data_IF_984927168755
#
_entry.id   IF_984927168755
#
_cell.length_a   1.000
_cell.length_b   1.000
_cell.length_c   1.000
_cell.angle_alpha   90.00
_cell.angle_beta   90.00
_cell.angle_gamma   90.00
#
_symmetry.space_group_name_H-M   'P 1'
#
loop_
_entity.id
_entity.type
_entity.pdbx_description
1 polymer ?
#
# COMPACT_ATOMS: atom_id res chain seq x y z
N UNK A 1 3.42 14.26 -0.01
CA UNK A 1 2.83 12.66 1.07
C UNK A 1 3.77 12.80 1.97
N UNK A 2 3.11 11.73 3.31
CA UNK A 2 3.99 11.93 4.35
C UNK A 2 3.60 10.26 4.41
N UNK A 3 4.65 9.00 4.53
CA UNK A 3 4.07 7.86 5.04
C UNK A 3 5.48 7.33 5.95
N UNK A 4 4.85 6.24 7.01
CA UNK A 4 5.74 5.46 7.46
C UNK A 4 6.70 4.75 6.26
N UNK A 5 8.28 4.94 7.25
CA UNK A 5 9.38 3.68 6.22
C UNK A 5 9.63 2.34 7.54
N UNK A 6 9.08 2.62 8.59
CA UNK A 6 9.85 1.29 9.39
C UNK A 6 11.18 1.98 10.29
N UNK A 7 12.08 1.20 10.67
CA UNK A 7 13.32 1.64 11.40
C UNK A 7 14.22 1.41 9.98
N UNK A 8 14.55 2.31 9.34
CA UNK A 8 15.45 2.32 8.07
C UNK A 8 17.16 2.74 8.66
N UNK A 9 17.06 2.84 9.87
CA UNK A 9 18.74 2.96 10.89
C UNK A 9 18.79 1.63 11.57
N UNK A 10 17.91 1.08 12.09
CA UNK A 10 17.73 -0.20 12.93
C UNK A 10 17.87 0.26 14.66
N UNK A 11 17.87 1.41 14.81
CA UNK A 11 17.85 1.83 16.10
C UNK A 11 16.62 1.43 16.73
N UNK A 12 15.67 0.73 16.49
CA UNK A 12 13.92 0.55 17.55
C UNK A 12 13.22 1.40 17.27
N UNK A 13 13.63 3.03 16.56
CA UNK A 13 12.31 3.75 16.49
C UNK A 13 12.14 3.65 15.21
N UNK A 14 10.59 3.78 15.10
CA UNK A 14 9.85 4.19 13.25
C UNK A 14 10.29 5.63 12.80
N UNK A 15 10.83 5.72 11.73
CA UNK A 15 11.30 6.58 10.98
C UNK A 15 9.93 6.93 9.98
N UNK A 16 10.01 8.09 9.33
CA UNK A 16 8.76 8.66 8.22
C UNK A 16 9.66 9.51 7.28
N UNK A 17 8.76 9.02 6.12
CA UNK A 17 9.32 10.26 5.25
C UNK A 17 8.42 11.51 4.34
N UNK A 18 8.71 12.52 3.85
CA UNK A 18 7.80 13.58 3.57
C UNK A 18 8.05 13.45 2.43
N UNK A 19 7.32 13.50 1.15
CA UNK A 19 8.04 13.84 -0.06
C UNK A 19 7.42 15.48 -0.57
N UNK A 20 7.86 16.04 -1.57
CA UNK A 20 7.85 17.61 -2.01
C UNK A 20 7.96 17.28 -3.93
N UNK A 21 8.50 18.51 -3.95
CA UNK A 21 8.71 18.85 -5.39
C UNK A 21 9.52 19.80 -5.41
N UNK A 22 10.70 19.62 -6.29
CA UNK A 22 12.00 20.60 -6.04
C UNK A 22 11.51 21.44 -7.20
N UNK A 23 10.96 21.08 -8.47
CA UNK A 23 10.05 22.06 -9.72
C UNK A 23 9.20 20.77 -10.39
N UNK A 24 8.67 21.36 -11.59
CA UNK A 24 7.39 20.43 -12.17
C UNK A 24 7.80 18.97 -12.33
N UNK A 25 8.99 18.54 -12.97
CA UNK A 25 9.14 17.61 -13.01
C UNK A 25 9.88 16.36 -11.56
N UNK A 26 10.75 17.19 -10.97
CA UNK A 26 11.73 16.57 -9.74
C UNK A 26 11.10 16.91 -8.78
N UNK A 27 11.27 15.40 -8.06
CA UNK A 27 10.83 15.40 -6.68
C UNK A 27 11.66 15.09 -5.97
N UNK A 28 11.28 14.91 -4.24
CA UNK A 28 12.21 14.57 -3.33
C UNK A 28 11.63 14.37 -2.16
N UNK A 29 12.35 13.06 -1.40
CA UNK A 29 12.01 12.67 -0.13
C UNK A 29 13.12 12.79 0.87
N UNK A 30 12.56 13.64 1.70
CA UNK A 30 13.07 14.19 3.11
C UNK A 30 12.31 12.35 4.48
N UNK A 31 13.40 12.33 4.78
CA UNK A 31 13.66 11.19 6.06
C UNK A 31 14.09 12.43 6.99
N UNK A 32 13.40 11.80 7.95
CA UNK A 32 13.43 12.00 9.69
C UNK A 32 13.10 10.56 10.37
N UNK A 33 14.60 10.68 10.70
CA UNK A 33 14.80 9.69 11.86
C UNK A 33 14.23 9.55 12.88
N UNK A 34 13.63 8.64 13.82
CA UNK A 34 12.87 8.10 14.78
C UNK A 34 13.54 9.26 15.99
N UNK A 35 13.06 9.56 16.89
CA UNK A 35 14.04 9.62 18.03
C UNK A 35 13.11 9.99 19.32
N UNK A 36 13.54 9.72 20.45
CA UNK A 36 13.21 9.66 21.82
C UNK A 36 12.60 11.19 22.37
N UNK A 37 11.65 11.77 22.94
CA UNK A 37 10.62 12.78 23.04
C UNK A 37 11.47 13.64 23.79
N UNK A 38 13.05 13.26 24.39
CA UNK A 38 13.46 13.90 24.31
C UNK A 38 15.02 14.44 23.88
N UNK A 39 14.48 13.87 22.98
CA UNK A 39 16.14 14.80 21.99
C UNK A 39 15.14 16.00 20.60
N UNK A 40 16.55 16.62 20.17
CA UNK A 40 16.23 17.45 19.28
C UNK A 40 14.82 17.33 17.84
N UNK A 41 14.33 19.18 18.20
CA UNK A 41 13.18 18.62 17.89
C UNK A 41 13.76 18.51 15.90
N UNK A 42 12.60 17.83 15.44
CA UNK A 42 12.74 17.62 13.84
C UNK A 42 12.84 18.48 12.77
N UNK A 43 14.08 19.20 12.93
CA UNK A 43 14.64 20.69 12.52
C UNK A 43 15.00 20.79 11.27
N UNK A 44 16.19 19.33 10.36
CA UNK A 44 15.82 19.50 9.49
C UNK A 44 16.21 17.49 9.36
N UNK A 45 15.67 17.29 7.68
CA UNK A 45 15.77 16.03 7.36
C UNK A 45 17.32 15.53 7.67
N UNK A 46 17.30 14.26 7.97
CA UNK A 46 18.26 13.52 8.32
C UNK A 46 18.78 12.71 7.04
N UNK A 47 17.57 12.25 6.01
CA UNK A 47 18.56 11.55 5.15
C UNK A 47 17.83 12.69 3.54
N UNK A 48 18.31 12.95 2.85
CA UNK A 48 16.98 13.63 1.39
C UNK A 48 17.67 13.06 0.33
N UNK A 49 16.54 12.40 -0.08
CA UNK A 49 16.23 11.26 -1.62
C UNK A 49 15.87 12.35 -2.62
N UNK A 50 17.01 12.89 -3.77
CA UNK A 50 16.29 14.01 -4.50
C UNK A 50 16.53 13.25 -5.98
N UNK A 51 16.03 14.04 -7.16
CA UNK A 51 16.04 13.42 -8.41
C UNK A 51 14.82 12.55 -8.92
N UNK A 52 14.26 12.32 -8.03
CA UNK A 52 12.55 11.23 -8.49
C UNK A 52 11.89 12.02 -9.46
N UNK A 53 12.05 11.14 -10.84
CA UNK A 53 11.29 11.48 -11.70
C UNK A 53 9.87 11.30 -11.67
N UNK A 54 9.29 12.67 -11.28
CA UNK A 54 7.45 12.35 -10.44
C UNK A 54 6.71 12.50 -11.91
N UNK A 55 5.41 12.64 -11.64
CA UNK A 55 4.43 13.06 -12.70
C UNK A 55 4.51 14.81 -12.66
N UNK A 56 4.19 15.22 -13.68
CA UNK A 56 4.10 16.79 -13.58
C UNK A 56 3.05 17.31 -12.02
N UNK A 57 1.94 16.42 -12.00
CA UNK A 57 1.08 16.86 -11.24
C UNK A 57 1.34 15.91 -9.89
N UNK A 58 2.13 15.66 -9.43
CA UNK A 58 2.11 14.88 -8.57
C UNK A 58 3.44 14.47 -7.65
N UNK A 59 3.16 14.68 -6.06
CA UNK A 59 4.75 14.39 -5.51
C UNK A 59 4.94 12.73 -5.70
N UNK A 60 6.24 12.86 -5.82
CA UNK A 60 6.95 11.53 -6.25
C UNK A 60 6.52 10.65 -4.89
N UNK A 61 6.32 9.35 -5.51
CA UNK A 61 5.59 7.98 -4.56
C UNK A 61 6.70 7.78 -3.85
N UNK A 62 6.88 7.17 -2.61
CA UNK A 62 7.22 6.74 -1.93
C UNK A 62 6.38 6.17 -0.52
N UNK A 63 7.29 4.98 -0.21
CA UNK A 63 6.77 4.00 1.02
C UNK A 63 8.12 3.55 1.91
N UNK A 64 7.69 2.81 2.65
CA UNK A 64 8.19 1.55 3.43
C UNK A 64 8.33 0.34 2.70
N UNK A 65 9.49 0.21 2.14
CA UNK A 65 9.34 -1.17 1.40
C UNK A 65 9.66 -2.46 2.86
N UNK A 66 9.61 -1.74 3.71
CA UNK A 66 10.20 -3.16 5.47
C UNK A 66 11.64 -3.90 4.92
N UNK A 67 11.30 -5.03 5.67
CA UNK A 67 13.21 -5.88 5.22
C UNK A 67 12.79 -6.80 4.32
N UNK A 68 12.60 -5.10 2.53
CA UNK A 68 12.75 -5.94 1.16
C UNK A 68 14.57 -6.78 0.98
N UNK A 69 15.35 -6.06 1.54
CA UNK A 69 16.72 -6.55 1.14
C UNK A 69 16.93 -7.84 2.49
N UNK A 70 16.18 -8.42 3.05
CA UNK A 70 16.00 -9.64 4.03
C UNK A 70 17.39 -9.28 5.51
N UNK A 71 17.31 -8.03 5.60
CA UNK A 71 17.97 -7.45 6.55
C UNK A 71 17.23 -6.92 8.21
N UNK A 72 17.77 -6.77 9.03
CA UNK A 72 17.05 -6.46 10.05
C UNK A 72 16.85 -4.64 9.69
N UNK A 73 17.31 -3.90 9.02
CA UNK A 73 17.14 -2.31 8.89
C UNK A 73 15.86 -2.52 7.55
N UNK A 74 14.90 -1.69 7.72
CA UNK A 74 14.08 -1.37 6.59
C UNK A 74 14.42 -0.40 5.92
N UNK A 75 13.93 -0.91 4.41
CA UNK A 75 14.41 -0.19 3.27
C UNK A 75 13.48 0.92 2.70
N UNK A 76 13.76 1.84 1.36
CA UNK A 76 12.69 2.87 1.14
C UNK A 76 12.57 2.89 0.08
N UNK A 77 11.34 2.46 -0.26
CA UNK A 77 11.03 2.99 -2.06
C UNK A 77 10.35 3.90 -2.72
N UNK A 78 11.23 4.49 -3.59
CA UNK A 78 11.14 5.58 -4.45
C UNK A 78 10.48 5.01 -5.94
N UNK A 79 8.69 5.77 -6.19
CA UNK A 79 8.28 5.54 -7.34
C UNK A 79 8.52 6.98 -8.40
N UNK A 80 9.12 6.54 -9.50
CA UNK A 80 9.23 7.07 -10.75
C UNK A 80 8.35 7.21 -11.74
N UNK A 81 6.84 7.45 -11.67
CA UNK A 81 6.03 7.26 -12.51
C UNK A 81 6.34 7.65 -13.98
N UNK A 82 6.93 8.77 -13.91
CA UNK A 82 7.33 9.76 -15.43
C UNK A 82 8.44 8.97 -16.05
N UNK A 83 9.20 7.78 -15.19
CA UNK A 83 10.32 6.66 -15.78
C UNK A 83 10.08 5.46 -16.02
N UNK A 84 8.36 5.37 -15.15
CA UNK A 84 8.03 4.09 -15.28
C UNK A 84 9.25 3.02 -14.57
N UNK A 85 9.53 3.66 -13.20
CA UNK A 85 10.56 2.94 -12.02
C UNK A 85 9.76 2.85 -10.82
N UNK A 86 10.67 2.13 -10.46
CA UNK A 86 10.21 2.48 -8.48
C UNK A 86 11.89 1.80 -8.65
N UNK A 87 12.85 2.44 -7.35
CA UNK A 87 13.85 2.20 -6.87
C UNK A 87 13.54 1.97 -5.35
N UNK A 88 14.36 0.55 -4.84
CA UNK A 88 14.67 0.08 -3.83
C UNK A 88 15.52 0.60 -2.77
N UNK A 89 15.50 1.53 -2.02
CA UNK A 89 17.06 2.29 -1.31
C UNK A 89 17.15 1.56 -0.36
N UNK A 90 18.37 0.48 0.08
CA UNK A 90 18.36 -0.03 1.67
C UNK A 90 18.52 0.92 2.82
N UNK A 91 17.72 0.66 3.87
CA UNK A 91 18.06 1.06 5.12
C UNK A 91 19.83 1.34 5.82
N UNK A 92 20.32 2.05 6.12
CA UNK A 92 21.75 1.74 6.54
C UNK A 92 21.87 2.52 8.28
N UNK A 93 22.40 1.08 8.76
CA UNK A 93 22.66 1.90 10.38
C UNK A 93 23.29 2.35 11.27
N UNK A 94 24.20 2.80 10.14
CA UNK A 94 25.23 4.08 9.89
C UNK A 94 24.64 5.26 10.02
N UNK A 95 23.09 5.32 9.71
CA UNK A 95 22.42 6.76 9.77
C UNK A 95 22.07 6.87 11.01
N UNK A 96 22.48 8.27 11.54
CA UNK A 96 22.19 8.74 13.35
C UNK A 96 21.01 9.92 12.98
N UNK A 97 20.27 10.03 14.06
CA UNK A 97 19.47 11.20 14.06
C UNK A 97 20.32 12.26 14.54
N UNK A 98 20.49 13.60 13.93
CA UNK A 98 20.61 14.33 14.16
C UNK A 98 22.62 14.80 13.08
N UNK A 99 22.42 14.08 12.15
CA UNK A 99 23.70 13.87 11.56
C UNK A 99 23.41 15.06 10.46
N UNK A 100 24.51 14.90 9.93
CA UNK A 100 24.47 16.21 8.92
C UNK A 100 23.97 15.42 7.46
N UNK A 101 23.11 15.99 7.09
CA UNK A 101 21.83 15.42 6.35
C UNK A 101 22.82 14.59 4.83
N UNK A 102 22.25 13.64 4.90
CA UNK A 102 22.81 12.45 3.61
C UNK A 102 22.20 12.53 2.29
N UNK A 103 22.80 13.13 1.07
CA UNK A 103 21.87 13.39 -0.02
C UNK A 103 22.36 12.44 -0.80
N UNK A 104 20.87 11.47 -1.52
CA UNK A 104 21.12 10.67 -2.32
C UNK A 104 20.09 11.01 -3.56
N UNK A 105 21.15 11.38 -4.32
CA UNK A 105 20.89 11.92 -5.71
C UNK A 105 20.57 10.62 -6.70
N UNK A 106 19.64 10.52 -7.04
CA UNK A 106 18.61 9.62 -8.04
C UNK A 106 19.35 9.64 -9.49
N UNK A 107 20.19 10.85 -9.78
CA UNK A 107 20.34 11.48 -11.26
C UNK A 107 21.67 11.21 -11.13
N UNK A 108 22.06 10.92 -10.41
CA UNK A 108 23.49 11.35 -10.17
C UNK A 108 23.93 9.80 -10.80
N UNK A 109 25.53 9.23 -11.72
CA UNK A 109 26.00 8.39 -12.47
C UNK A 109 26.85 7.72 -11.07
N UNK A 110 25.97 6.25 -11.31
CA UNK A 110 26.39 5.55 -10.04
C UNK A 110 25.85 5.16 -9.21
N UNK A 111 25.31 5.90 -8.59
CA UNK A 111 24.12 6.01 -7.04
C UNK A 111 23.67 4.69 -6.75
N UNK A 112 23.44 4.08 -7.95
CA UNK A 112 22.68 2.68 -7.42
C UNK A 112 23.82 1.73 -7.10
N UNK A 113 24.80 1.64 -7.64
CA UNK A 113 25.46 1.02 -7.17
C UNK A 113 26.70 1.25 -5.48
N UNK A 114 26.76 2.86 -5.72
CA UNK A 114 27.32 3.36 -4.40
C UNK A 114 26.24 3.31 -3.06
N UNK A 115 24.86 3.02 -3.17
CA UNK A 115 24.09 2.99 -1.91
C UNK A 115 23.25 1.13 -2.33
N UNK A 116 23.35 0.71 -2.87
CA UNK A 116 23.05 -0.57 -2.87
C UNK A 116 21.71 -0.46 -3.32
N UNK A 117 20.79 0.26 -4.44
CA UNK A 117 19.63 0.72 -5.06
C UNK A 117 19.24 -0.53 -5.99
N UNK A 118 18.46 -1.45 -5.69
CA UNK A 118 17.72 -2.08 -6.42
C UNK A 118 16.56 -1.49 -7.43
N UNK A 119 16.33 -1.56 -8.84
CA UNK A 119 15.39 -0.68 -9.65
C UNK A 119 14.79 -1.49 -10.44
N UNK A 120 13.49 -1.30 -10.53
CA UNK A 120 12.49 -2.51 -11.27
C UNK A 120 11.93 -0.71 -11.82
N UNK A 121 12.18 -1.96 -13.10
CA UNK A 121 11.45 -1.12 -14.30
C UNK A 121 10.26 -1.53 -14.97
N UNK A 122 9.74 -0.73 -15.75
CA UNK A 122 7.86 -1.25 -15.83
C UNK A 122 8.53 -1.20 -17.82
N UNK A 123 8.20 -2.43 -18.58
CA UNK A 123 8.19 -2.71 -20.24
C UNK A 123 7.24 -2.66 -20.16
N UNK A 124 5.73 -1.91 -20.52
CA UNK A 124 4.31 -1.65 -20.67
C UNK A 124 3.78 -1.59 -22.18
N UNK A 125 4.97 -0.79 -22.60
CA UNK A 125 4.40 -0.25 -24.13
C UNK A 125 4.41 0.82 -24.42
N UNK A 126 3.49 1.47 -23.35
CA UNK A 126 2.94 3.05 -23.19
C UNK A 126 2.93 3.37 -21.93
N UNK A 127 3.19 4.83 -21.87
CA UNK A 127 3.10 5.36 -20.06
C UNK A 127 1.75 4.46 -19.46
N UNK A 128 2.28 3.98 -18.35
CA UNK A 128 1.34 3.43 -17.46
C UNK A 128 1.20 3.63 -16.28
N UNK A 129 2.31 4.95 -15.79
CA UNK A 129 2.31 5.34 -14.48
C UNK A 129 2.56 3.92 -13.75
N UNK A 130 3.55 2.85 -13.61
CA UNK A 130 4.43 2.81 -12.74
C UNK A 130 4.53 3.25 -11.89
N UNK A 131 4.69 2.70 -10.36
CA UNK A 131 5.15 3.41 -9.45
C UNK A 131 4.69 4.36 -8.58
N UNK A 132 3.49 4.85 -8.98
CA UNK A 132 2.35 5.66 -8.30
C UNK A 132 2.00 5.61 -6.98
N UNK A 133 2.01 4.64 -6.49
CA UNK A 133 1.94 4.29 -5.61
C UNK A 133 2.86 2.84 -4.92
N UNK A 134 3.03 2.91 -3.73
CA UNK A 134 3.39 1.55 -2.83
C UNK A 134 3.38 1.27 -1.81
N UNK A 135 3.37 0.25 -0.83
CA UNK A 135 3.55 -0.17 0.02
C UNK A 135 4.23 -1.09 0.52
N UNK A 136 4.64 -1.74 1.84
CA UNK A 136 5.58 -3.35 1.88
C UNK A 136 4.07 -3.94 2.63
N UNK A 137 4.29 -4.89 1.77
CA UNK A 137 3.50 -6.22 1.54
C UNK A 137 3.45 -7.04 2.41
N UNK A 138 4.65 -7.20 3.67
CA UNK A 138 4.61 -8.30 4.56
C UNK A 138 5.76 -9.48 3.80
N UNK A 139 5.75 -10.79 4.25
CA UNK A 139 6.23 -11.65 3.62
C UNK A 139 5.36 -12.64 3.05
N UNK A 140 5.20 -12.56 2.04
CA UNK A 140 3.75 -13.33 0.84
C UNK A 140 4.20 -13.98 0.10
N UNK A 141 5.37 -13.79 -0.93
CA UNK A 141 5.83 -14.44 -1.67
C UNK A 141 7.13 -15.37 -1.18
N UNK A 142 7.53 -15.98 -1.83
CA UNK A 142 8.88 -17.36 -1.21
C UNK A 142 10.15 -15.90 -1.47
N UNK A 143 11.05 -15.95 -0.48
CA UNK A 143 12.12 -15.36 -1.10
C UNK A 143 12.82 -16.19 -1.77
N UNK A 144 13.11 -15.43 -3.47
CA UNK A 144 13.84 -16.01 -3.83
C UNK A 144 15.62 -16.68 -3.60
N UNK A 145 15.72 -17.32 -4.29
CA UNK A 145 16.86 -18.72 -3.33
C UNK A 145 16.66 -19.47 -2.67
N UNK A 146 15.77 -18.65 -1.59
CA UNK A 146 15.68 -19.85 -0.52
C UNK A 146 15.89 -19.01 0.73
N UNK A 147 16.63 -17.89 0.09
CA UNK A 147 17.04 -16.78 1.96
C UNK A 147 16.49 -16.62 2.27
N UNK A 148 16.82 -16.04 3.39
CA UNK A 148 16.14 -15.64 4.59
C UNK A 148 14.41 -14.90 4.78
N UNK A 149 13.39 -15.00 5.04
CA UNK A 149 12.61 -14.35 5.08
C UNK A 149 12.63 -13.14 4.53
N UNK A 150 12.20 -11.94 3.97
CA UNK A 150 12.14 -10.89 3.22
C UNK A 150 10.59 -10.23 2.82
N UNK A 151 10.84 -9.12 3.35
CA UNK A 151 9.29 -8.30 3.32
C UNK A 151 9.45 -8.26 1.41
N UNK A 152 8.03 -8.08 0.88
CA UNK A 152 7.57 -7.96 -0.45
C UNK A 152 7.26 -6.56 -0.74
N UNK A 153 7.25 -5.76 -1.44
CA UNK A 153 6.84 -4.65 -2.03
C UNK A 153 5.69 -5.21 -2.67
N UNK A 154 4.78 -3.79 -2.41
CA UNK A 154 3.35 -3.55 -3.88
C UNK A 154 4.04 -2.30 -4.02
N UNK A 155 3.70 -2.48 -5.36
CA UNK A 155 3.42 -1.65 -6.41
C UNK A 155 2.68 -1.73 -7.59
N UNK A 156 1.84 -0.04 -7.46
CA UNK A 156 0.70 -0.22 -8.28
C UNK A 156 1.12 0.72 -9.76
N UNK A 157 0.36 0.52 -10.94
CA UNK A 157 0.45 0.77 -11.91
C UNK A 157 -1.21 1.02 -12.78
N UNK A 158 -1.27 2.27 -12.77
CA UNK A 158 -2.81 2.75 -12.71
C UNK A 158 -3.44 3.82 -13.70
N UNK A 159 -2.80 3.96 -15.27
CA UNK A 159 -3.15 5.37 -15.85
C UNK A 159 -4.10 4.69 -16.78
N UNK A 160 -4.45 3.37 -16.79
CA UNK A 160 -5.07 2.64 -17.76
C UNK A 160 -6.54 1.85 -17.40
N UNK A 161 -7.05 1.53 -17.91
CA UNK A 161 -8.43 0.49 -17.63
C UNK A 161 -7.50 -1.57 -17.30
N UNK A 162 -6.24 -1.38 -17.76
CA UNK A 162 -5.94 -2.57 -17.67
C UNK A 162 -4.31 -2.34 -16.64
N UNK A 163 -5.07 -1.59 -15.39
CA UNK A 163 -3.89 -1.35 -13.98
C UNK A 163 -3.72 -2.41 -13.37
N UNK A 164 -2.59 -2.36 -12.72
CA UNK A 164 -1.70 -3.80 -12.05
C UNK A 164 -1.53 -3.32 -10.61
N UNK A 165 -1.39 -4.16 -9.75
CA UNK A 165 -0.62 -3.94 -8.02
C UNK A 165 0.40 -4.99 -8.37
N UNK A 166 1.59 -4.64 -8.22
CA UNK A 166 2.82 -5.79 -8.68
C UNK A 166 2.54 -6.21 -6.77
N UNK A 167 2.94 -7.24 -6.57
CA UNK A 167 3.59 -8.10 -5.56
C UNK A 167 5.42 -8.50 -5.95
N UNK A 168 6.49 -7.60 -5.57
CA UNK A 168 7.46 -7.92 -5.98
C UNK A 168 8.17 -8.41 -4.52
N UNK A 169 8.63 -10.35 -4.48
CA UNK A 169 9.93 -10.29 -3.87
C UNK A 169 10.54 -9.62 -3.23
N UNK A 170 10.98 -9.70 -1.80
CA UNK A 170 12.07 -9.37 -0.95
C UNK A 170 13.10 -10.54 -1.65
N UNK A 171 14.70 -9.46 -1.27
CA UNK A 171 15.88 -10.63 -1.57
C UNK A 171 16.98 -9.86 -1.04
N UNK A 172 18.13 -10.21 -0.82
CA UNK A 172 19.27 -9.43 -1.43
C UNK A 172 19.53 -9.01 -2.50
N UNK A 173 19.70 -7.72 -2.80
CA UNK A 173 20.25 -7.47 -3.99
C UNK A 173 21.64 -6.58 -4.01
N UNK A 174 21.87 -6.46 -5.37
CA UNK A 174 23.57 -6.27 -5.72
C UNK A 174 23.37 -4.55 -6.39
N UNK A 175 23.84 -3.48 -5.70
CA UNK A 175 23.48 -2.52 -6.19
C UNK A 175 23.31 -1.96 -7.79
N UNK A 176 22.70 -1.55 -8.43
CA UNK A 176 22.48 -1.09 -9.72
C UNK A 176 22.01 -2.75 -10.74
N UNK A 177 21.60 -3.76 -10.15
CA UNK A 177 20.67 -4.53 -9.90
C UNK A 177 18.81 -3.94 -10.98
N UNK A 178 19.22 -4.48 -11.98
CA UNK A 178 17.40 -3.99 -12.57
C UNK A 178 16.56 -5.40 -13.14
N UNK A 179 15.28 -5.28 -12.17
CA UNK A 179 14.16 -6.00 -12.77
C UNK A 179 13.38 -5.49 -13.56
N UNK A 180 12.66 -6.19 -14.46
CA UNK A 180 12.07 -5.98 -15.48
C UNK A 180 10.92 -6.20 -15.10
N UNK A 181 9.82 -5.61 -15.22
CA UNK A 181 8.63 -6.13 -15.29
C UNK A 181 7.80 -5.69 -16.67
N UNK A 182 7.01 -6.77 -17.16
CA UNK A 182 6.31 -6.81 -17.81
C UNK A 182 4.48 -6.94 -17.96
N UNK A 183 3.34 -6.97 -19.24
CA UNK A 183 2.25 -6.95 -18.86
C UNK A 183 2.05 -8.53 -19.05
N UNK A 184 2.96 -9.43 -19.18
CA UNK A 184 2.44 -11.05 -19.74
C UNK A 184 1.99 -11.20 -20.80
N UNK A 185 2.17 -10.11 -21.95
CA UNK A 185 1.41 -10.70 -23.45
C UNK A 185 2.31 -11.14 -24.15
N UNK A 186 3.57 -11.71 -23.69
CA UNK A 186 4.57 -12.24 -23.85
C UNK A 186 5.54 -12.95 -23.20
N UNK A 187 6.83 -13.34 -23.83
CA UNK A 187 7.59 -14.30 -22.97
C UNK A 187 7.96 -13.40 -21.83
N UNK A 188 7.99 -14.35 -20.26
CA UNK A 188 8.23 -13.72 -19.12
C UNK A 188 9.59 -13.11 -19.32
N UNK A 189 9.76 -12.13 -18.54
CA UNK A 189 11.35 -11.85 -17.97
C UNK A 189 11.82 -12.80 -16.80
N UNK A 190 12.87 -12.62 -16.42
CA UNK A 190 13.42 -12.87 -14.97
C UNK A 190 12.57 -12.65 -13.75
N UNK A 191 12.12 -11.66 -13.73
CA UNK A 191 11.59 -10.46 -12.38
C UNK A 191 9.95 -10.87 -12.65
N UNK A 192 9.55 -11.37 -13.96
CA UNK A 192 8.11 -11.62 -13.98
C UNK A 192 8.25 -12.93 -13.63
N UNK A 193 8.79 -14.09 -13.35
CA UNK A 193 8.71 -14.84 -12.73
C UNK A 193 8.80 -15.14 -11.24
N UNK A 194 8.65 -14.22 -11.03
CA UNK A 194 8.94 -14.00 -9.65
C UNK A 194 8.30 -12.86 -8.93
N UNK A 195 7.59 -11.99 -9.13
CA UNK A 195 6.63 -11.10 -9.11
C UNK A 195 4.85 -11.69 -9.47
N UNK A 196 4.39 -11.09 -8.92
CA UNK A 196 2.92 -11.43 -8.94
C UNK A 196 2.16 -10.09 -9.54
N UNK A 197 0.75 -10.04 -10.66
CA UNK A 197 -0.05 -9.21 -11.12
C UNK A 197 -0.89 -9.15 -10.20
N UNK A 198 -1.56 -8.38 -9.39
CA UNK A 198 -2.87 -8.49 -8.88
C UNK A 198 -3.46 -7.61 -9.92
N UNK A 199 -4.60 -8.24 -10.41
CA UNK A 199 -5.25 -7.38 -11.12
C UNK A 199 -6.84 -7.22 -10.65
N UNK A 200 -7.62 -6.30 -11.52
CA UNK A 200 -9.19 -6.47 -11.41
C UNK A 200 -9.92 -7.43 -11.89
N UNK A 201 -10.83 -7.67 -11.57
CA UNK A 201 -11.68 -8.68 -12.24
C UNK A 201 -12.80 -7.95 -13.38
N UNK A 202 -13.09 -8.55 -14.51
CA UNK A 202 -13.84 -7.66 -15.73
C UNK A 202 -14.87 -7.93 -15.11
N UNK A 203 -15.82 -6.30 -15.90
CA UNK A 203 -17.05 -6.04 -15.34
C UNK A 203 -17.95 -7.08 -16.51
N UNK A 204 -18.83 -6.84 -15.94
CA UNK A 204 -20.18 -8.42 -16.84
C UNK A 204 -20.09 -7.82 -18.42
N UNK A 205 -19.91 -6.73 -18.78
CA UNK A 205 -19.36 -6.59 -20.32
C UNK A 205 -18.38 -7.01 -20.99
N UNK A 206 -17.25 -7.49 -20.15
CA UNK A 206 -16.40 -7.68 -20.44
C UNK A 206 -14.90 -6.96 -20.49
N UNK A 207 -15.35 -5.57 -19.92
CA UNK A 207 -14.63 -4.77 -20.53
C UNK A 207 -13.82 -4.54 -18.71
N UNK A 208 -12.91 -3.91 -18.58
CA UNK A 208 -11.86 -2.66 -17.31
C UNK A 208 -12.13 -1.80 -17.16
N UNK A 209 -11.92 -1.12 -15.84
CA UNK A 209 -12.13 0.33 -15.31
C UNK A 209 -11.52 0.47 -15.05
N UNK A 210 -11.20 1.78 -14.92
CA UNK A 210 -9.80 2.44 -14.71
C UNK A 210 -10.01 2.89 -13.03
N UNK A 211 -8.71 2.73 -12.34
CA UNK A 211 -8.45 3.72 -10.88
C UNK A 211 -8.26 2.21 -10.15
N UNK A 212 -8.63 0.88 -10.32
CA UNK A 212 -7.47 0.08 -9.45
C UNK A 212 -6.03 0.19 -9.10
N UNK A 213 -5.68 0.17 -8.14
CA UNK A 213 -4.88 0.75 -7.58
C UNK A 213 -4.86 1.85 -6.78
N UNK A 214 -5.75 2.69 -6.67
CA UNK A 214 -5.88 3.77 -6.23
C UNK A 214 -5.21 4.32 -4.77
N UNK A 215 -5.75 2.95 -4.24
CA UNK A 215 -5.12 2.83 -2.55
C UNK A 215 -4.30 1.10 -2.80
N UNK A 216 -3.66 1.39 -1.80
CA UNK A 216 -3.01 -0.35 -2.01
C UNK A 216 -2.67 -0.71 -0.47
N UNK A 217 -2.91 -1.98 0.28
CA UNK A 217 -2.55 -1.93 1.66
C UNK A 217 -1.93 -3.13 1.58
N UNK A 218 -0.80 -3.96 2.15
CA UNK A 218 -0.17 -5.17 2.61
C UNK A 218 0.18 -5.00 4.19
N UNK A 219 0.93 -6.49 4.42
CA UNK A 219 2.08 -6.65 5.73
C UNK A 219 0.81 -7.05 6.71
N UNK A 220 -0.61 -7.43 6.42
CA UNK A 220 -1.32 -7.59 7.40
C UNK A 220 -2.28 -8.75 7.19
N UNK A 221 -2.29 -9.48 7.62
CA UNK A 221 -3.29 -11.04 7.93
C UNK A 221 -4.57 -10.33 8.41
N UNK A 222 -5.17 -10.67 7.29
CA UNK A 222 -6.99 -10.64 7.41
C UNK A 222 -7.89 -11.73 7.26
N UNK A 223 -7.11 -12.67 6.58
CA UNK A 223 -7.89 -13.86 6.51
C UNK A 223 -7.81 -14.59 7.80
N UNK A 224 -7.03 -15.24 8.49
CA UNK A 224 -6.65 -15.88 9.48
C UNK A 224 -5.30 -16.68 9.25
N UNK A 225 -4.95 -16.85 7.93
CA UNK A 225 -4.39 -17.62 7.44
C UNK A 225 -2.94 -18.22 7.98
N UNK A 226 -2.11 -16.52 8.95
CA UNK A 226 -1.16 -16.76 8.88
C UNK A 226 -0.08 -15.72 8.00
N UNK A 227 -0.45 -15.49 6.75
CA UNK A 227 0.15 -14.87 5.51
C UNK A 227 -0.62 -13.57 5.71
N UNK A 228 0.83 -12.54 5.10
CA UNK A 228 -0.04 -11.22 5.03
C UNK A 228 -1.21 -10.97 3.92
N UNK A 229 -2.18 -10.73 3.72
CA UNK A 229 -2.74 -10.30 2.70
C UNK A 229 -2.79 -8.43 2.42
N UNK A 230 -3.43 -8.70 0.62
CA UNK A 230 -2.93 -7.52 0.00
C UNK A 230 -4.65 -6.65 -0.41
N UNK A 231 -5.12 -5.63 -0.02
CA UNK A 231 -6.45 -5.17 -0.36
C UNK A 231 -6.21 -3.77 -1.21
N UNK A 232 -6.96 -3.57 -2.20
CA UNK A 232 -6.41 -2.60 -3.26
C UNK A 232 -8.00 -2.13 -3.50
N UNK A 233 -8.08 -0.82 -2.87
CA UNK A 233 -8.91 0.14 -3.75
C UNK A 233 -9.00 0.14 -5.21
N UNK A 234 -10.53 0.17 -5.69
CA UNK A 234 -10.58 0.40 -7.15
C UNK A 234 -11.64 1.36 -7.28
N UNK A 235 -11.71 2.61 -7.00
CA UNK A 235 -12.45 4.15 -7.31
C UNK A 235 -13.44 3.94 -8.05
N UNK A 236 -13.16 3.75 -9.47
CA UNK A 236 -13.84 3.94 -10.77
C UNK A 236 -14.79 2.48 -10.72
N UNK A 237 -14.76 1.54 -9.76
CA UNK A 237 -16.11 0.96 -9.66
C UNK A 237 -16.53 0.90 -8.49
N UNK A 238 -16.94 1.97 -7.77
CA UNK A 238 -17.66 2.38 -7.30
C UNK A 238 -19.36 2.70 -7.62
N UNK A 239 -20.58 2.14 -7.20
CA UNK A 239 -21.68 2.48 -6.97
C UNK A 239 -22.32 4.35 -7.88
N UNK A 240 -21.19 4.56 -7.34
CA UNK A 240 -21.53 6.29 -7.34
C UNK A 240 -21.24 6.79 -8.81
N UNK A 241 -20.33 5.77 -9.71
CA UNK A 241 -19.75 6.15 -11.01
C UNK A 241 -21.09 5.40 -11.91
N UNK A 242 -21.71 6.04 -13.47
CA UNK A 242 -22.32 5.74 -13.40
C UNK A 242 -21.83 3.60 -14.80
N UNK A 243 -22.56 3.03 -14.12
CA UNK A 243 -21.81 1.95 -15.18
C UNK A 243 -21.15 0.85 -14.09
N UNK A 244 -21.13 1.23 -13.12
CA UNK A 244 -20.26 0.39 -12.40
C UNK A 244 -20.76 -0.23 -11.31
N UNK A 245 -20.27 -1.80 -10.84
CA UNK A 245 -21.48 -2.89 -10.52
C UNK A 245 -20.68 -2.65 -8.78
N UNK A 246 -19.90 -1.61 -8.06
CA UNK A 246 -19.94 -1.93 -6.87
C UNK A 246 -18.57 -2.77 -5.96
N UNK A 247 -18.23 -3.17 -7.35
CA UNK A 247 -17.00 -3.98 -6.70
C UNK A 247 -15.64 -3.33 -6.60
N UNK A 248 -15.74 -2.82 -5.23
CA UNK A 248 -14.38 -1.60 -5.21
C UNK A 248 -13.70 -2.00 -4.10
N UNK A 249 -13.42 -2.59 -3.30
CA UNK A 249 -12.15 -2.94 -2.80
C UNK A 249 -11.94 -4.64 -2.89
N UNK A 250 -10.76 -4.65 -3.57
CA UNK A 250 -10.35 -5.92 -3.53
C UNK A 250 -9.69 -6.71 -2.09
N UNK A 251 -9.95 -7.77 -1.83
CA UNK A 251 -9.10 -8.66 -0.46
C UNK A 251 -8.36 -9.84 -1.18
N UNK A 252 -6.99 -9.44 -1.90
CA UNK A 252 -6.55 -10.69 -2.54
C UNK A 252 -5.46 -11.44 -1.20
N UNK A 253 -6.19 -13.09 -0.98
CA UNK A 253 -5.51 -13.83 0.11
C UNK A 253 -4.21 -13.74 -0.25
N UNK A 254 -3.18 -14.08 0.51
CA UNK A 254 -1.86 -13.70 0.94
C UNK A 254 -1.62 -15.26 0.43
N UNK A 255 -1.73 -16.41 0.85
CA UNK A 255 -1.23 -17.40 0.42
C UNK A 255 -1.91 -18.08 -1.13
N UNK A 256 -3.45 -17.49 -1.65
CA UNK A 256 -3.02 -17.68 -2.81
C UNK A 256 -2.21 -16.70 -3.71
N UNK A 257 -2.18 -15.18 -3.67
CA UNK A 257 -0.66 -14.48 -4.00
C UNK A 257 0.31 -15.40 -4.12
N UNK A 258 0.90 -15.91 -3.29
CA UNK A 258 1.91 -17.23 -3.26
C UNK A 258 2.09 -18.11 -3.64
N UNK A 259 1.07 -18.99 -3.97
CA UNK A 259 0.54 -19.37 -5.08
C UNK A 259 0.26 -19.50 -6.69
N UNK A 260 0.38 -18.16 -6.65
CA UNK A 260 0.02 -17.17 -8.23
C UNK A 260 1.39 -16.67 -8.84
N UNK A 261 2.48 -16.55 -8.39
CA UNK A 261 4.02 -16.65 -8.70
C UNK A 261 4.39 -16.71 -10.16
N UNK A 262 5.00 -15.61 -10.69
CA UNK A 262 4.72 -15.38 -11.88
C UNK A 262 3.80 -15.42 -12.57
N UNK A 263 2.49 -14.97 -12.51
CA UNK A 263 0.94 -15.09 -13.22
C UNK A 263 0.50 -13.52 -12.98
N UNK A 264 -0.41 -13.40 -13.16
CA UNK A 264 -1.95 -12.56 -13.18
C UNK A 264 -2.57 -13.30 -12.04
N UNK A 265 -2.72 -12.89 -11.15
CA UNK A 265 -3.86 -13.17 -9.97
C UNK A 265 -5.35 -11.87 -9.91
N UNK A 266 -6.49 -12.45 -10.30
CA UNK A 266 -7.75 -11.63 -9.64
C UNK A 266 -8.00 -12.49 -8.79
N UNK A 267 -9.52 -11.80 -8.02
CA UNK A 267 -10.07 -12.25 -7.06
C UNK A 267 -10.96 -13.85 -7.68
N UNK A 268 -11.45 -13.06 -9.14
CA UNK A 268 -12.08 -14.30 -9.84
C UNK A 268 -13.83 -14.44 -9.28
N UNK A 269 -13.92 -13.40 -8.89
CA UNK A 269 -15.31 -13.05 -8.05
C UNK A 269 -16.58 -12.64 -9.30
N UNK A 270 -16.56 -13.91 -10.24
CA UNK A 270 -17.41 -13.53 -11.73
C UNK A 270 -18.28 -14.86 -11.05
N UNK A 271 -19.93 -14.05 -11.38
CA UNK A 271 -20.76 -14.53 -10.94
C UNK A 271 -20.91 -15.40 -9.39
N UNK A 272 -20.10 -14.81 -8.85
CA UNK A 272 -20.30 -15.22 -7.14
C UNK A 272 -21.17 -14.50 -6.17
N UNK A 273 -21.82 -14.91 -5.66
CA UNK A 273 -23.57 -14.27 -5.02
C UNK A 273 -22.73 -13.69 -3.89
N UNK A 274 -23.87 -12.10 -3.53
CA UNK A 274 -23.10 -11.52 -2.84
C UNK A 274 -23.30 -12.09 -1.66
N UNK A 275 -22.89 -12.22 -0.67
CA UNK A 275 -23.14 -12.35 0.70
C UNK A 275 -22.60 -11.09 1.64
N UNK A 276 -23.17 -11.13 2.61
CA UNK A 276 -23.19 -9.82 3.37
C UNK A 276 -23.26 -8.52 2.27
N UNK A 277 -21.62 -7.91 2.57
CA UNK A 277 -21.30 -6.66 1.66
C UNK A 277 -20.52 -7.45 0.78
N UNK A 278 -19.67 -8.64 0.30
CA UNK A 278 -18.78 -9.27 -0.61
C UNK A 278 -18.94 -10.05 -1.33
N UNK A 279 -18.25 -10.34 -2.26
CA UNK A 279 -18.42 -11.54 -2.90
C UNK A 279 -17.01 -11.87 -2.78
N UNK A 280 -17.07 -13.48 -2.52
CA UNK A 280 -15.96 -14.45 -2.62
C UNK A 280 -15.69 -14.77 -3.61
N UNK A 281 -14.68 -14.98 -3.92
CA UNK A 281 -13.70 -15.25 -5.23
C UNK A 281 -12.72 -16.78 -5.28
N UNK A 282 -12.06 -17.22 -5.83
CA UNK A 282 -11.28 -18.18 -6.03
C UNK A 282 -9.63 -18.30 -5.21
N UNK A 283 -9.24 -16.08 -5.16
CA UNK A 283 -8.29 -15.91 -4.50
C UNK A 283 -9.05 -14.71 -3.84
N UNK A 284 -9.68 -14.61 -2.65
CA UNK A 284 -10.19 -13.70 -1.72
C UNK A 284 -11.50 -13.26 -2.20
N UNK A 285 -11.58 -12.00 -1.67
CA UNK A 285 -12.50 -11.42 -1.78
C UNK A 285 -12.61 -9.74 -2.45
N UNK A 286 -14.32 -9.81 -2.66
CA UNK A 286 -14.04 -7.86 -2.90
C UNK A 286 -15.57 -7.95 -2.58
N UNK A 287 -15.32 -6.08 -2.23
CA UNK A 287 -16.51 -5.96 -0.73
C UNK A 287 -16.97 -5.14 -1.81
N UNK A 288 -18.31 -4.98 -1.74
CA UNK A 288 -18.95 -3.56 -1.76
C UNK A 288 -19.05 -2.78 -0.93
N UNK A 289 -18.48 -1.31 -1.91
CA UNK A 289 -18.38 -0.38 -1.12
C UNK A 289 -19.86 0.38 -1.85
N UNK A 290 -20.55 1.43 -1.17
CA UNK A 290 -21.51 2.08 -0.68
C UNK A 290 -22.09 2.68 -2.29
N UNK A 291 -22.78 3.04 -2.65
CA UNK A 291 -23.49 3.82 -4.14
C UNK A 291 -23.56 5.42 -3.41
N UNK A 292 -22.95 5.47 -2.44
CA UNK A 292 -22.50 7.16 -2.55
C UNK A 292 -20.75 7.64 -2.72
N UNK A 293 -20.07 6.49 -2.84
CA UNK A 293 -18.74 6.77 -2.49
C UNK A 293 -17.67 6.37 -3.71
N UNK A 294 -16.69 7.23 -3.67
CA UNK A 294 -15.25 6.67 -4.69
C UNK A 294 -14.28 6.61 -3.69
N UNK A 295 -14.08 5.52 -3.21
CA UNK A 295 -12.94 5.34 -2.52
C UNK A 295 -11.79 5.62 -2.54
N UNK A 296 -10.94 6.39 -2.46
CA UNK A 296 -9.17 6.22 -2.63
C UNK A 296 -8.63 5.94 -1.35
N UNK A 297 -8.55 6.05 -0.27
CA UNK A 297 -8.50 5.61 0.84
C UNK A 297 -9.25 4.32 1.85
N UNK A 298 -8.38 3.02 1.75
CA UNK A 298 -8.84 2.12 3.06
C UNK A 298 -7.66 1.93 3.56
N UNK A 299 -7.83 1.34 4.80
CA UNK A 299 -6.88 1.18 5.82
C UNK A 299 -7.27 0.20 6.91
N UNK A 300 -6.82 -1.00 7.14
CA UNK A 300 -7.06 -1.64 8.18
C UNK A 300 -6.54 -1.09 9.61
N UNK A 301 -7.24 -1.03 10.37
CA UNK A 301 -7.50 -0.65 12.03
C UNK A 301 -6.88 -0.59 13.21
N UNK A 302 -6.79 -2.23 12.59
CA UNK A 302 -6.73 -2.88 14.20
C UNK A 302 -7.97 -3.48 14.23
N UNK A 303 -7.93 -3.61 16.03
CA UNK A 303 -8.98 -4.67 16.51
C UNK A 303 -10.09 -3.86 17.14
N UNK A 304 -11.32 -3.08 17.08
CA UNK A 304 -12.05 -1.83 17.84
C UNK A 304 -13.18 -2.52 18.01
N UNK A 305 -13.58 -3.91 17.94
CA UNK A 305 -14.45 -4.32 18.23
C UNK A 305 -13.89 -5.57 19.36
N UNK A 306 -13.15 -5.90 19.60
CA UNK A 306 -12.23 -6.74 20.49
C UNK A 306 -12.69 -8.55 20.18
N UNK A 307 -12.93 -8.72 18.85
CA UNK A 307 -13.21 -10.00 18.39
C UNK A 307 -12.21 -10.46 18.52
N UNK A 308 -11.79 -11.98 18.17
CA UNK A 308 -11.28 -13.03 18.87
C UNK A 308 -10.94 -14.14 17.80
N UNK A 309 -10.24 -14.46 16.87
CA UNK A 309 -10.45 -16.42 16.50
C UNK A 309 -9.43 -16.71 17.06
N UNK A 310 -9.92 -17.73 17.27
CA UNK A 310 -8.21 -18.71 18.48
C UNK A 310 -7.56 -17.96 19.00
N UNK A 311 -7.87 -16.85 19.64
CA UNK A 311 -7.13 -15.78 20.51
C UNK A 311 -6.14 -15.07 19.97
N UNK A 312 -6.46 -15.07 18.42
CA UNK A 312 -5.47 -13.88 17.46
C UNK A 312 -6.75 -12.95 17.75
N UNK A 313 -5.99 -11.58 17.17
CA UNK A 313 -7.03 -10.31 16.91
C UNK A 313 -7.02 -10.81 15.70
N UNK A 314 -8.04 -9.97 15.49
CA UNK A 314 -9.11 -9.69 14.11
C UNK A 314 -8.64 -8.24 13.57
N UNK A 315 -7.85 -7.74 12.18
CA UNK A 315 -8.09 -6.47 12.20
C UNK A 315 -9.19 -6.24 11.36
N UNK A 316 -9.66 -5.08 11.49
CA UNK A 316 -11.04 -4.01 11.10
C UNK A 316 -10.68 -3.30 9.86
N UNK A 317 -11.62 -2.95 9.34
CA UNK A 317 -10.82 -2.00 8.14
C UNK A 317 -11.83 -0.47 7.98
N UNK A 318 -11.35 0.16 7.66
CA UNK A 318 -11.55 1.50 7.56
C UNK A 318 -11.63 2.31 6.23
N UNK A 319 -12.81 2.45 5.43
CA UNK A 319 -13.20 3.18 4.19
C UNK A 319 -13.57 4.40 4.22
N UNK A 320 -12.86 5.13 3.26
CA UNK A 320 -13.34 6.85 3.14
C UNK A 320 -14.08 6.78 2.12
N UNK A 321 -15.52 7.83 2.31
CA UNK A 321 -16.93 8.17 1.57
C UNK A 321 -16.18 8.78 -0.08
N UNK A 322 -16.64 9.26 -0.89
CA UNK A 322 -16.49 9.74 -2.29
C UNK A 322 -16.30 11.08 -1.79
N UNK A 323 -17.20 11.50 -1.39
CA UNK A 323 -17.02 12.93 -1.10
C UNK A 323 -15.98 13.61 0.26
N UNK A 324 -15.34 12.65 0.72
CA UNK A 324 -14.20 12.57 2.17
C UNK A 324 -15.23 13.53 2.79
N UNK A 325 -16.41 13.12 3.20
CA UNK A 325 -17.15 13.38 4.45
C UNK A 325 -17.29 12.71 5.85
N UNK A 326 -16.88 11.37 5.73
CA UNK A 326 -16.89 10.53 6.90
C UNK A 326 -16.33 9.08 6.53
N UNK A 327 -15.58 8.17 7.35
CA UNK A 327 -15.27 6.77 7.31
C UNK A 327 -15.97 5.84 7.69
N UNK A 328 -16.41 4.72 7.11
CA UNK A 328 -17.14 3.87 7.03
C UNK A 328 -16.09 2.48 7.94
N UNK A 329 -16.29 1.82 9.12
CA UNK A 329 -15.23 1.26 9.88
C UNK A 329 -16.46 -0.13 9.57
N UNK A 330 -15.68 -1.21 9.72
CA UNK A 330 -16.26 -2.94 8.49
C UNK A 330 -15.26 -3.47 10.21
N UNK A 331 -15.93 -4.73 10.26
CA UNK A 331 -15.54 -5.58 11.45
C UNK A 331 -15.37 -6.40 10.56
N UNK A 332 -14.34 -7.29 11.00
CA UNK A 332 -13.95 -8.34 10.11
C UNK A 332 -14.18 -9.85 11.46
N UNK A 333 -15.26 -10.40 11.28
CA UNK A 333 -16.21 -11.73 11.79
C UNK A 333 -16.51 -12.48 11.18
N UNK A 334 -16.10 -13.43 11.99
CA UNK A 334 -16.77 -14.93 11.59
C UNK A 334 -18.10 -15.08 11.90
N UNK A 335 -18.87 -15.16 11.38
CA UNK A 335 -20.31 -15.59 12.04
C UNK A 335 -20.47 -17.62 12.57
N UNK A 336 -21.57 -17.47 13.78
CA UNK A 336 -21.85 -19.01 14.40
C UNK A 336 -22.26 -19.78 12.97
N UNK A 337 -22.56 -19.14 11.97
CA UNK A 337 -22.82 -20.19 10.49
C UNK A 337 -21.87 -20.33 9.97
N UNK A 338 -20.15 -19.87 9.64
CA UNK A 338 -19.35 -20.26 8.81
C UNK A 338 -19.74 -19.45 7.59
N UNK A 339 -20.76 -18.93 7.20
CA UNK A 339 -21.37 -18.29 6.50
C UNK A 339 -20.68 -17.09 6.21
N UNK A 340 -19.95 -16.28 7.18
CA UNK A 340 -19.43 -15.48 6.86
C UNK A 340 -17.71 -15.73 7.74
N UNK A 341 -17.00 -15.67 6.52
CA UNK A 341 -15.37 -15.73 7.01
C UNK A 341 -15.05 -14.57 7.05
N UNK A 342 -13.50 -14.60 7.64
CA UNK A 342 -12.37 -13.47 7.66
C UNK A 342 -11.73 -13.26 6.46
N UNK A 343 -12.07 -11.49 6.28
CA UNK A 343 -12.08 -11.20 5.11
C UNK A 343 -12.83 -10.77 3.98
N UNK A 344 -13.76 -10.90 4.74
CA UNK A 344 -15.07 -10.56 4.11
C UNK A 344 -15.67 -8.93 4.16
N UNK A 345 -15.11 -8.67 5.56
CA UNK A 345 -15.99 -7.67 6.30
C UNK A 345 -17.48 -7.47 6.29
N UNK A 346 -17.80 -8.36 6.74
CA UNK A 346 -19.54 -8.44 6.51
C UNK A 346 -20.07 -6.91 7.08
N UNK A 347 -19.98 -6.67 8.32
CA UNK A 347 -20.54 -5.57 9.22
C UNK A 347 -20.19 -3.44 9.09
N UNK A 348 -21.13 -3.28 8.33
CA UNK A 348 -20.25 -2.28 8.57
C UNK A 348 -21.16 -1.22 10.02
N UNK A 349 -20.49 -0.92 11.04
CA UNK A 349 -20.64 -0.77 12.43
C UNK A 349 -20.57 0.61 12.67
N UNK A 350 -19.86 1.28 12.25
CA UNK A 350 -19.46 3.00 12.60
C UNK A 350 -19.48 3.75 11.23
N UNK A 351 -19.83 4.70 11.64
CA UNK A 351 -19.69 6.15 10.64
C UNK A 351 -18.71 6.88 11.25
N UNK A 352 -17.46 7.06 10.97
CA UNK A 352 -16.73 8.54 11.84
C UNK A 352 -16.47 9.38 10.70
N UNK A 353 -17.18 10.94 11.39
CA UNK A 353 -17.22 11.91 10.69
C UNK A 353 -16.73 13.09 12.06
N UNK A 354 -15.97 14.22 10.78
CA UNK A 354 -15.47 15.29 11.29
C UNK A 354 -16.12 16.03 12.32
N UNK A 355 -16.32 15.80 13.61
CA UNK A 355 -17.21 16.85 14.67
C UNK A 355 -17.37 18.03 14.35
N UNK A 356 -16.52 19.05 13.78
CA UNK A 356 -16.04 20.30 13.61
C UNK A 356 -16.99 20.78 12.22
N UNK A 357 -17.17 19.23 11.34
CA UNK A 357 -17.90 19.96 10.09
C UNK A 357 -18.57 18.79 9.60
N UNK A 358 -19.50 18.28 10.32
CA UNK A 358 -19.76 16.49 9.97
C UNK A 358 -21.21 16.93 8.78
N UNK A 359 -20.49 15.29 7.82
CA UNK A 359 -21.17 15.55 6.46
C UNK A 359 -20.70 16.55 5.51
N UNK A 360 -19.88 17.63 5.87
CA UNK A 360 -18.72 18.34 4.85
C UNK A 360 -18.32 17.39 3.71
N UNK A 361 -18.49 17.91 2.69
CA UNK A 361 -17.15 17.27 1.37
C UNK A 361 -15.61 17.63 1.97
N UNK A 362 -14.59 17.09 1.74
CA UNK A 362 -13.51 16.88 2.30
C UNK A 362 -12.92 17.22 4.06
N UNK A 363 -14.03 17.02 4.48
CA UNK A 363 -13.89 16.93 6.49
C UNK A 363 -13.88 16.06 6.32
N UNK A 364 -13.26 14.78 6.06
CA UNK A 364 -12.83 13.55 6.75
C UNK A 364 -12.57 12.41 5.68
N UNK A 365 -11.24 11.90 5.61
CA UNK A 365 -11.17 10.73 5.01
C UNK A 365 -10.50 10.77 3.53
N UNK A 366 -9.79 11.76 3.03
CA UNK A 366 -8.57 11.85 2.24
C UNK A 366 -7.66 11.05 2.07
N UNK A 367 -6.96 10.70 3.44
CA UNK A 367 -5.96 9.51 3.98
C UNK A 367 -6.69 8.86 4.99
N UNK A 368 -6.82 7.48 5.21
CA UNK A 368 -7.29 6.40 6.15
C UNK A 368 -5.64 5.94 6.18
N UNK A 369 -5.35 5.36 7.65
CA UNK A 369 -4.40 4.57 8.05
C UNK A 369 -4.56 4.11 9.27
N UNK A 370 -4.23 3.25 9.77
CA UNK A 370 -4.11 2.39 11.30
C UNK A 370 -3.51 0.98 11.98
N UNK A 371 -4.08 1.09 12.96
CA UNK A 371 -2.87 -0.28 13.65
C UNK A 371 -1.74 0.43 14.02
N UNK A 372 -1.47 1.42 14.77
CA UNK A 372 -0.81 1.83 15.39
C UNK A 372 -1.18 2.52 16.92
N UNK A 373 -0.52 2.68 17.65
CA UNK A 373 -0.87 2.85 19.23
C UNK A 373 -0.07 4.45 19.39
N UNK A 374 -0.23 5.69 19.13
CA UNK A 374 -0.23 6.69 19.21
C UNK A 374 -0.35 7.35 20.64
N UNK A 375 -1.64 6.83 21.31
CA UNK A 375 -1.72 7.45 22.30
C UNK A 375 -1.09 6.62 23.65
N UNK A 376 -0.68 5.02 23.82
CA UNK A 376 -0.03 4.67 24.16
C UNK A 376 -1.17 3.47 25.41
N UNK A 377 -1.92 3.67 24.75
CA UNK A 377 -3.24 2.78 25.75
C UNK A 377 -3.44 1.14 25.39
N UNK A 378 -2.70 0.96 24.29
CA UNK A 378 -2.46 -0.03 24.05
C UNK A 378 -3.02 -0.90 23.10
N UNK A 379 -4.27 0.18 22.40
CA UNK A 379 -4.95 -0.30 21.08
C UNK A 379 -4.87 0.40 19.70
N UNK A 380 -5.48 -0.30 18.66
CA UNK A 380 -5.02 0.62 17.51
C UNK A 380 -5.23 1.99 17.33
N UNK A 381 -4.72 3.13 17.15
CA UNK A 381 -5.61 4.36 16.46
C UNK A 381 -5.62 4.32 15.28
N UNK A 382 -6.69 4.58 14.28
CA UNK A 382 -6.95 5.48 13.17
C UNK A 382 -6.62 7.12 13.09
N UNK A 383 -5.76 7.15 12.09
CA UNK A 383 -5.26 8.53 11.32
C UNK A 383 -6.05 8.80 10.35
N UNK A 384 -6.78 10.04 9.99
CA UNK A 384 -7.90 10.16 9.10
C UNK A 384 -7.04 12.00 8.46
N UNK A 385 -6.48 11.65 7.41
CA UNK A 385 -6.06 13.27 6.59
C UNK A 385 -7.43 13.65 6.02
N UNK A 386 -7.83 14.48 6.54
CA UNK A 386 -8.40 15.71 6.15
C UNK A 386 -8.13 16.59 4.80
N UNK A 387 -8.85 17.41 3.78
CA UNK A 387 -9.11 18.25 3.22
C UNK A 387 -9.30 19.59 3.62
N UNK A 388 -9.47 19.74 4.82
CA UNK A 388 -9.22 21.12 5.90
C UNK A 388 -8.02 21.47 5.93
N UNK A 389 -7.30 20.64 6.08
CA UNK A 389 -5.71 20.47 6.45
C UNK A 389 -5.96 20.18 7.81
N UNK A 390 -6.30 19.17 8.54
CA UNK A 390 -5.99 18.61 9.64
C UNK A 390 -6.07 16.72 9.36
N UNK A 391 -5.78 16.80 10.87
CA UNK A 391 -5.27 15.19 10.96
C UNK A 391 -6.67 14.96 12.03
N UNK A 392 -7.39 13.95 11.89
CA UNK A 392 -8.45 13.28 13.37
C UNK A 392 -7.40 12.11 13.68
N UNK A 393 -7.62 12.13 14.82
CA UNK A 393 -7.04 10.71 15.59
C UNK A 393 -8.08 10.07 16.19
N UNK A 394 -8.75 8.66 15.91
CA UNK A 394 -9.70 8.59 16.32
C UNK A 394 -8.62 6.84 17.36
N UNK A 395 -9.42 6.99 18.70
CA UNK A 395 -8.82 6.15 19.62
C UNK A 395 -10.06 5.24 19.84
#
# INVERSE_FOLDING_TARGET
FIDALGDVNGDGLADFGVSGKIDAATGFVAVYLGRAPSADPLAAPDVVIRGANALTAQYGSFCGAGRFGGGAVDAIAVGEPGSERMRVIPGDAGWTAGQATVVIDLDAPGVETAFGIATFEAQFGDVAWFGIRCQAAGDVLPTPDGGPAAGDLLVAQSKNDDARVFVIPGRPFVGGEVGVLTKLDGAPTAEDLLAVRLRQDAKADGTYATGFGSSVQGGRDVTGDGVPDVIVAHAGRSVSINGADGKAVFVFDGAAIAAGQGGDLRVGSAGATLVGRAWEGANGFVLRADPTGEFRSVGTIGNYDGWQLDGAETLDLAIASKDFAHVELRMNHENDGGSEVLGLFPYQEALLVNPDAPGTAFSAGLWVDGGFDVDGDGRGDVLIGTGMSEVLIVH
#
